data_IF_403534879086
#
_entry.id   IF_403534879086
#
_cell.length_a   1.000
_cell.length_b   1.000
_cell.length_c   1.000
_cell.angle_alpha   90.00
_cell.angle_beta   90.00
_cell.angle_gamma   90.00
#
_symmetry.space_group_name_H-M   'P 1'
#
loop_
_entity.id
_entity.type
_entity.pdbx_description
1 polymer ?
#
# COMPACT_ATOMS: atom_id res chain seq x y z
N UNK A 1 31.09 19.88 45.98
CA UNK A 1 31.39 18.61 44.86
C UNK A 1 29.66 19.26 43.81
N UNK A 2 30.15 18.75 42.63
CA UNK A 2 28.36 18.58 42.15
C UNK A 2 27.77 17.62 41.89
N UNK A 3 26.18 17.56 42.75
CA UNK A 3 25.32 16.43 42.70
C UNK A 3 25.34 15.54 41.71
N UNK A 4 25.72 16.40 40.30
CA UNK A 4 25.75 15.28 39.49
C UNK A 4 27.25 14.38 39.03
N UNK A 5 28.03 14.60 39.99
CA UNK A 5 29.61 13.54 39.91
C UNK A 5 30.06 13.29 41.06
N UNK A 6 30.24 11.40 40.64
CA UNK A 6 29.58 10.76 39.62
C UNK A 6 27.78 11.16 39.62
N UNK A 7 27.13 10.64 38.50
CA UNK A 7 26.19 11.26 38.16
C UNK A 7 24.79 10.25 38.83
N UNK A 8 24.02 10.38 39.73
CA UNK A 8 23.60 9.95 40.31
C UNK A 8 21.92 9.05 39.10
N UNK A 9 22.03 9.62 37.99
CA UNK A 9 20.57 9.14 36.71
C UNK A 9 21.08 8.02 36.77
N UNK A 10 20.13 7.13 36.02
CA UNK A 10 20.77 5.74 35.56
C UNK A 10 20.90 6.39 33.71
N UNK A 11 21.06 4.89 33.36
CA UNK A 11 21.34 5.14 31.84
C UNK A 11 20.16 5.75 31.05
N UNK A 12 20.54 6.84 30.06
CA UNK A 12 20.05 7.06 28.96
C UNK A 12 19.22 8.24 29.77
N UNK A 13 19.36 8.99 30.86
CA UNK A 13 18.97 9.96 31.80
C UNK A 13 20.33 11.54 31.51
N UNK A 14 19.72 12.14 31.98
CA UNK A 14 20.41 13.50 32.02
C UNK A 14 20.09 14.19 33.66
N UNK A 15 21.30 14.33 34.34
CA UNK A 15 21.61 14.71 35.52
C UNK A 15 21.78 16.65 35.36
N UNK A 16 20.52 17.31 35.80
CA UNK A 16 20.44 18.82 36.22
C UNK A 16 20.69 18.86 38.10
N UNK A 17 21.02 20.09 38.26
CA UNK A 17 21.49 20.58 39.54
C UNK A 17 20.26 21.55 39.73
N UNK A 18 19.64 20.87 40.42
CA UNK A 18 18.19 21.61 41.06
C UNK A 18 18.45 21.61 42.63
N UNK A 19 18.11 23.23 43.33
CA UNK A 19 18.63 23.05 44.98
C UNK A 19 19.53 22.29 45.38
N UNK A 20 20.56 22.06 45.15
CA UNK A 20 21.74 21.61 45.27
C UNK A 20 21.56 19.82 45.20
N UNK A 21 20.44 19.84 44.60
CA UNK A 21 20.22 18.36 44.38
C UNK A 21 20.32 17.55 43.20
N UNK A 22 20.79 16.46 42.69
CA UNK A 22 21.10 16.20 41.12
C UNK A 22 19.39 15.62 41.20
N UNK A 23 19.09 16.29 39.73
CA UNK A 23 17.09 16.15 39.15
C UNK A 23 17.40 15.64 38.15
N UNK A 24 17.08 13.84 37.85
CA UNK A 24 17.26 13.23 37.13
C UNK A 24 15.80 13.75 35.85
N UNK A 25 16.36 13.63 34.76
CA UNK A 25 15.45 13.15 33.42
C UNK A 25 15.75 12.57 32.19
N UNK A 26 14.86 11.87 32.09
CA UNK A 26 14.93 11.10 30.82
C UNK A 26 15.36 11.88 29.66
N UNK A 27 16.92 11.13 28.27
CA UNK A 27 17.08 11.95 27.44
C UNK A 27 15.75 11.76 26.65
N UNK A 28 16.09 13.10 25.66
CA UNK A 28 14.64 13.10 24.69
C UNK A 28 14.29 11.42 23.83
N UNK A 29 13.19 11.00 23.50
CA UNK A 29 12.95 10.06 23.07
C UNK A 29 12.98 8.42 24.27
N UNK A 30 13.28 8.72 25.36
CA UNK A 30 13.16 7.72 26.62
C UNK A 30 12.35 8.05 27.33
N UNK A 31 11.70 6.57 27.82
CA UNK A 31 10.79 6.65 28.93
C UNK A 31 10.87 5.54 30.12
N UNK A 32 10.21 6.03 31.15
CA UNK A 32 11.19 5.33 32.25
C UNK A 32 11.15 6.25 33.47
N UNK A 33 12.21 5.32 34.48
CA UNK A 33 12.55 6.34 35.19
C UNK A 33 13.59 6.72 35.25
N UNK A 34 14.28 7.77 35.62
CA UNK A 34 15.47 8.68 34.90
C UNK A 34 16.55 7.78 36.39
N UNK A 35 16.01 7.74 37.67
CA UNK A 35 17.06 7.63 38.26
C UNK A 35 17.36 5.96 38.24
N UNK A 36 17.09 5.06 37.61
CA UNK A 36 16.66 3.55 37.32
C UNK A 36 17.48 3.21 36.16
N UNK A 37 16.77 3.99 35.13
CA UNK A 37 17.20 4.15 33.56
C UNK A 37 16.28 3.85 32.55
N UNK A 38 16.25 4.93 31.21
CA UNK A 38 15.31 5.03 30.43
C UNK A 38 15.35 4.15 29.40
N UNK A 39 14.42 3.65 28.70
CA UNK A 39 14.15 2.72 27.57
C UNK A 39 13.96 4.12 26.41
N UNK A 40 13.95 3.64 25.41
CA UNK A 40 13.54 4.21 24.15
C UNK A 40 11.94 3.65 24.19
N UNK A 41 11.11 3.71 22.99
CA UNK A 41 9.81 3.45 22.87
C UNK A 41 9.57 2.28 22.10
N UNK A 42 10.44 2.29 21.20
CA UNK A 42 10.67 0.77 21.06
C UNK A 42 11.79 0.11 20.32
N UNK A 43 12.74 -1.18 20.13
CA UNK A 43 14.02 -1.46 19.76
C UNK A 43 13.39 -2.52 18.37
N UNK A 44 12.30 -2.95 18.49
CA UNK A 44 11.88 -3.56 17.16
C UNK A 44 10.73 -3.63 17.02
N UNK A 45 10.41 -3.57 15.62
CA UNK A 45 8.78 -3.47 14.91
C UNK A 45 7.59 -3.78 15.90
N UNK A 46 8.41 -5.24 16.72
CA UNK A 46 6.96 -5.90 17.01
C UNK A 46 6.83 -5.52 18.49
N UNK A 47 7.21 -4.09 18.83
CA UNK A 47 7.08 -3.48 20.54
C UNK A 47 6.08 -2.01 19.74
N UNK A 48 6.03 -2.02 18.45
CA UNK A 48 4.84 -1.43 17.90
C UNK A 48 3.52 -1.80 17.96
N UNK A 49 2.84 -1.20 17.47
CA UNK A 49 1.47 -1.72 16.71
C UNK A 49 1.43 -1.57 15.74
N UNK A 50 0.71 -2.46 15.68
CA UNK A 50 0.85 -3.61 13.39
C UNK A 50 1.02 -2.36 12.35
N UNK A 51 0.17 -1.57 12.69
CA UNK A 51 0.55 -0.32 11.87
C UNK A 51 0.98 0.94 11.63
N UNK A 52 2.40 0.33 12.30
CA UNK A 52 3.44 1.29 12.68
C UNK A 52 5.17 0.93 12.70
N UNK A 53 5.73 1.41 12.71
CA UNK A 53 7.25 0.81 12.42
C UNK A 53 8.12 1.36 13.73
N UNK A 54 8.87 0.63 13.87
CA UNK A 54 10.33 0.91 14.65
C UNK A 54 11.01 1.91 13.99
N UNK A 55 11.08 3.16 14.18
CA UNK A 55 12.13 3.91 13.16
C UNK A 55 12.94 4.83 14.40
N UNK A 56 14.11 5.10 13.95
CA UNK A 56 14.96 5.52 14.82
C UNK A 56 14.07 5.67 16.33
N UNK A 57 14.41 4.25 17.40
CA UNK A 57 13.77 3.93 18.65
C UNK A 57 12.17 4.87 19.04
N UNK A 58 11.68 5.31 17.82
CA UNK A 58 10.40 5.30 18.07
C UNK A 58 9.22 4.93 17.16
N UNK A 59 7.84 4.30 17.46
CA UNK A 59 7.03 3.84 16.81
C UNK A 59 5.71 5.12 15.68
N UNK A 60 6.61 4.73 14.37
CA UNK A 60 6.54 5.74 13.75
C UNK A 60 5.62 5.25 12.31
N UNK A 61 4.25 6.18 11.57
CA UNK A 61 3.98 5.81 10.74
C UNK A 61 4.93 6.06 9.22
N UNK A 62 5.31 4.08 8.63
CA UNK A 62 6.34 4.31 7.70
C UNK A 62 5.97 4.85 6.05
N UNK A 63 4.91 5.33 6.07
CA UNK A 63 3.89 5.41 4.59
C UNK A 63 4.67 6.87 4.17
N UNK A 64 5.10 7.96 4.85
CA UNK A 64 5.11 8.93 4.26
C UNK A 64 6.66 9.16 3.67
N UNK A 65 6.28 9.60 2.07
CA UNK A 65 7.68 9.03 1.36
C UNK A 65 7.92 7.94 0.38
N UNK A 66 7.14 6.69 1.14
CA UNK A 66 7.34 5.90 0.90
C UNK A 66 6.56 5.01 -0.94
N UNK A 67 5.67 5.84 -0.73
CA UNK A 67 4.57 5.66 -2.12
C UNK A 67 4.56 6.16 -2.98
N UNK A 68 4.72 6.05 -4.55
CA UNK A 68 4.86 6.99 -5.61
C UNK A 68 3.41 7.77 -5.86
N UNK A 69 3.65 8.79 -6.71
CA UNK A 69 2.10 9.38 -7.42
C UNK A 69 1.08 8.43 -7.63
N UNK A 70 -0.12 9.21 -7.49
CA UNK A 70 -1.22 8.44 -7.20
C UNK A 70 -1.49 6.73 -7.02
N UNK A 71 -0.45 6.72 -6.16
CA UNK A 71 -0.77 5.51 -4.95
C UNK A 71 -1.02 5.80 -3.86
N UNK A 72 -1.99 4.56 -3.17
CA UNK A 72 -2.24 4.54 -1.61
C UNK A 72 -1.52 4.10 -0.87
N UNK A 73 -0.93 4.26 0.00
CA UNK A 73 -0.15 3.89 1.31
C UNK A 73 -1.04 3.30 2.43
N UNK A 74 -0.74 2.13 2.54
CA UNK A 74 -1.30 0.78 4.07
C UNK A 74 0.24 0.47 4.69
N UNK A 75 0.20 0.90 6.08
CA UNK A 75 0.80 -0.47 6.86
C UNK A 75 0.67 -1.75 6.94
N UNK A 76 1.15 -2.69 6.47
CA UNK A 76 0.73 -3.89 6.65
C UNK A 76 2.04 -4.65 7.36
N UNK A 77 2.11 -5.27 8.63
CA UNK A 77 2.76 -5.78 9.52
C UNK A 77 3.92 -4.92 9.53
N UNK A 78 4.21 -3.58 9.97
CA UNK A 78 5.22 -2.64 9.84
C UNK A 78 5.91 -2.24 8.79
N UNK A 79 5.35 -2.67 7.44
CA UNK A 79 5.92 -2.36 6.24
C UNK A 79 4.76 -1.61 5.45
N UNK A 80 5.33 -0.67 4.84
CA UNK A 80 4.18 0.17 3.95
C UNK A 80 4.26 -0.93 2.73
N UNK A 81 2.73 -1.33 1.76
CA UNK A 81 2.41 -1.10 1.07
C UNK A 81 1.60 -0.37 0.36
N UNK A 82 2.08 -0.21 -0.80
CA UNK A 82 1.50 0.66 -1.53
C UNK A 82 0.66 -0.26 -2.74
N UNK A 83 -0.39 0.68 -3.40
CA UNK A 83 -1.53 0.53 -4.28
C UNK A 83 -1.35 1.41 -5.51
N UNK A 84 -2.09 1.42 -6.51
CA UNK A 84 -2.92 2.43 -7.25
C UNK A 84 -4.14 2.53 -6.76
N UNK A 85 -4.59 4.04 -6.95
CA UNK A 85 -5.54 4.49 -6.59
C UNK A 85 -6.80 3.89 -7.53
N UNK A 86 -8.20 3.58 -7.28
CA UNK A 86 -9.06 2.89 -8.08
C UNK A 86 -9.06 3.45 -9.60
N UNK A 87 -9.08 2.71 -11.23
CA UNK A 87 -8.63 3.70 -12.17
C UNK A 87 -7.38 4.03 -12.24
N UNK A 88 -5.99 3.83 -11.83
CA UNK A 88 -4.73 4.06 -12.15
C UNK A 88 -4.13 2.64 -12.39
N UNK A 89 -2.95 2.16 -12.87
CA UNK A 89 -2.01 1.08 -13.07
C UNK A 89 -0.68 2.13 -13.22
N UNK A 90 0.28 0.96 -12.53
CA UNK A 90 1.62 0.81 -13.05
C UNK A 90 2.35 0.33 -11.99
N UNK A 91 3.24 1.15 -11.73
CA UNK A 91 4.21 0.91 -10.51
C UNK A 91 4.10 1.71 -9.28
N UNK A 92 3.07 1.18 -8.22
CA UNK A 92 2.77 1.75 -6.83
C UNK A 92 3.91 2.37 -5.99
N UNK A 93 4.86 1.79 -6.34
CA UNK A 93 5.81 2.95 -5.30
C UNK A 93 6.92 3.83 -6.39
N UNK A 94 6.41 3.91 -7.50
CA UNK A 94 7.18 4.92 -8.78
C UNK A 94 6.32 6.05 -8.98
N UNK A 95 4.87 5.71 -9.72
CA UNK A 95 4.20 6.25 -10.06
C UNK A 95 2.90 5.25 -10.84
N UNK A 96 1.64 5.72 -10.38
CA UNK A 96 0.45 5.02 -11.40
C UNK A 96 0.20 6.22 -12.21
N UNK A 97 -0.47 5.61 -13.34
CA UNK A 97 -0.96 6.35 -14.64
C UNK A 97 -2.84 6.37 -14.76
N UNK A 98 -3.04 6.80 -15.38
CA UNK A 98 -4.69 6.73 -15.91
C UNK A 98 -4.77 5.50 -16.61
N UNK A 99 -5.57 4.54 -16.31
CA UNK A 99 -6.06 3.20 -16.54
C UNK A 99 -6.67 3.55 -18.32
N UNK A 100 -5.96 3.34 -18.87
CA UNK A 100 -6.75 3.31 -20.43
C UNK A 100 -7.71 2.95 -20.68
N UNK A 101 -9.00 2.50 -20.44
CA UNK A 101 -9.99 1.69 -20.78
C UNK A 101 -9.59 1.38 -22.05
N UNK A 102 -9.05 0.62 -22.99
CA UNK A 102 -9.68 0.47 -24.52
C UNK A 102 -11.15 0.40 -24.97
N UNK A 103 -11.40 0.97 -25.90
CA UNK A 103 -12.35 0.88 -26.57
C UNK A 103 -12.78 -0.52 -26.64
N UNK A 104 -14.21 -1.22 -26.43
CA UNK A 104 -14.36 -2.49 -26.55
C UNK A 104 -14.51 -2.64 -27.89
N UNK A 105 -13.51 -3.44 -28.59
CA UNK A 105 -12.93 -4.19 -29.74
C UNK A 105 -14.29 -4.77 -30.28
N UNK A 106 -15.03 -4.01 -31.62
CA UNK A 106 -15.78 -4.69 -32.44
C UNK A 106 -15.51 -5.90 -33.22
N UNK A 107 -15.91 -7.03 -32.31
CA UNK A 107 -15.73 -8.20 -32.90
C UNK A 107 -17.43 -8.61 -33.89
N UNK A 108 -16.65 -8.81 -35.52
CA UNK A 108 -17.98 -8.96 -36.23
C UNK A 108 -18.29 -10.48 -35.55
N UNK A 109 -19.97 -10.67 -35.52
CA UNK A 109 -20.21 -12.20 -35.33
C UNK A 109 -20.33 -12.87 -35.99
N UNK A 110 -20.39 -12.54 -37.23
CA UNK A 110 -20.12 -13.42 -38.73
C UNK A 110 -18.69 -14.06 -39.02
N UNK A 111 -17.31 -14.09 -38.06
CA UNK A 111 -16.19 -13.95 -38.21
C UNK A 111 -15.34 -14.65 -36.98
N UNK A 112 -15.35 -15.47 -37.31
CA UNK A 112 -15.42 -16.55 -37.87
C UNK A 112 -16.55 -16.91 -38.09
N UNK A 113 -17.11 -17.63 -39.57
CA UNK A 113 -18.82 -17.56 -39.77
C UNK A 113 -19.51 -18.68 -38.74
N UNK A 114 -19.91 -18.47 -37.75
CA UNK A 114 -21.04 -19.68 -37.19
C UNK A 114 -21.90 -20.01 -38.05
N UNK A 115 -22.14 -19.80 -39.30
CA UNK A 115 -23.36 -20.75 -40.10
C UNK A 115 -22.42 -21.54 -40.21
N UNK A 116 -23.61 -22.86 -40.47
CA UNK A 116 -22.98 -24.19 -41.04
C UNK A 116 -23.09 -23.78 -42.63
N UNK A 117 -22.34 -24.76 -42.98
CA UNK A 117 -22.40 -25.02 -44.82
C UNK A 117 -23.26 -24.28 -45.55
N UNK A 118 -23.25 -23.73 -46.77
CA UNK A 118 -24.68 -23.16 -47.51
C UNK A 118 -25.51 -22.44 -46.86
N UNK A 119 -24.91 -22.17 -45.54
CA UNK A 119 -25.96 -20.34 -45.00
C UNK A 119 -24.94 -19.27 -45.27
N UNK A 120 -25.90 -18.07 -45.14
CA UNK A 120 -25.45 -17.32 -45.09
C UNK A 120 -25.65 -16.39 -44.06
N UNK A 121 -24.54 -15.65 -42.96
CA UNK A 121 -24.13 -14.73 -42.12
C UNK A 121 -24.78 -13.57 -42.15
N UNK A 122 -26.01 -12.93 -41.26
CA UNK A 122 -25.91 -11.30 -41.22
C UNK A 122 -25.99 -11.31 -40.08
N UNK A 123 -25.65 -9.84 -39.61
CA UNK A 123 -25.28 -9.09 -38.51
C UNK A 123 -26.90 -8.38 -38.03
N UNK A 124 -27.37 -8.79 -37.07
CA UNK A 124 -28.64 -8.45 -36.17
C UNK A 124 -28.76 -7.79 -35.17
N UNK A 125 -28.53 -6.63 -34.59
CA UNK A 125 -28.48 -6.35 -33.25
C UNK A 125 -27.01 -6.75 -32.78
N UNK A 126 -26.23 -6.80 -33.03
CA UNK A 126 -24.91 -7.87 -33.18
C UNK A 126 -24.73 -8.91 -32.40
N UNK A 127 -25.52 -9.33 -33.16
CA UNK A 127 -25.78 -11.20 -33.03
C UNK A 127 -26.00 -11.82 -34.72
N UNK A 128 -24.81 -12.58 -34.54
CA UNK A 128 -25.05 -13.53 -36.02
C UNK A 128 -25.96 -14.37 -36.14
N UNK A 129 -26.97 -13.86 -37.26
CA UNK A 129 -28.49 -14.47 -37.58
C UNK A 129 -27.98 -15.16 -38.86
N UNK A 130 -28.00 -16.74 -38.67
CA UNK A 130 -27.83 -17.54 -39.82
C UNK A 130 -29.11 -17.52 -40.83
N UNK A 131 -28.85 -17.94 -42.40
CA UNK A 131 -29.92 -18.05 -43.27
C UNK A 131 -29.35 -18.96 -44.49
N UNK A 132 -30.34 -19.99 -44.70
CA UNK A 132 -30.45 -20.46 -45.93
C UNK A 132 -29.47 -19.47 -47.61
N UNK A 133 -28.44 -20.33 -48.20
CA UNK A 133 -28.17 -19.73 -49.49
C UNK A 133 -29.99 -19.58 -50.30
N UNK A 134 -29.86 -18.71 -51.58
CA UNK A 134 -30.89 -19.34 -52.35
C UNK A 134 -31.07 -20.54 -52.89
N UNK A 135 -31.44 -21.62 -52.86
CA UNK A 135 -31.93 -22.93 -53.52
C UNK A 135 -31.96 -23.32 -52.52
N UNK A 136 -31.30 -23.77 -50.94
CA UNK A 136 -31.33 -24.47 -50.01
C UNK A 136 -32.20 -24.34 -48.87
N UNK A 137 -32.79 -25.40 -48.22
CA UNK A 137 -33.99 -25.25 -47.73
C UNK A 137 -33.71 -26.29 -46.41
N UNK A 138 -33.65 -26.15 -45.24
CA UNK A 138 -33.53 -26.40 -43.38
C UNK A 138 -33.33 -25.29 -42.60
N UNK A 139 -33.13 -25.68 -41.13
CA UNK A 139 -33.00 -24.87 -40.38
C UNK A 139 -31.25 -24.88 -40.23
N UNK A 140 -30.82 -23.77 -40.69
CA UNK A 140 -29.57 -23.03 -40.42
C UNK A 140 -29.30 -22.68 -38.90
N UNK A 141 -27.93 -23.24 -38.78
CA UNK A 141 -27.30 -23.09 -37.00
C UNK A 141 -27.54 -21.46 -36.28
#
# INVERSE_FOLDING_TARGET
TSPCTPSPCGANANCREQNGAGSCTCIEDHFGNPYEGCRPECVLNSDCPSNRACVRNKCQDPCPGTCGQNANCQVVNHLPSCTCIPGYEGDPFRFCNIQQREPPVYQNPCQPNPCGPNSQCREVNGQGVCSCLPTYIGSPP
#
